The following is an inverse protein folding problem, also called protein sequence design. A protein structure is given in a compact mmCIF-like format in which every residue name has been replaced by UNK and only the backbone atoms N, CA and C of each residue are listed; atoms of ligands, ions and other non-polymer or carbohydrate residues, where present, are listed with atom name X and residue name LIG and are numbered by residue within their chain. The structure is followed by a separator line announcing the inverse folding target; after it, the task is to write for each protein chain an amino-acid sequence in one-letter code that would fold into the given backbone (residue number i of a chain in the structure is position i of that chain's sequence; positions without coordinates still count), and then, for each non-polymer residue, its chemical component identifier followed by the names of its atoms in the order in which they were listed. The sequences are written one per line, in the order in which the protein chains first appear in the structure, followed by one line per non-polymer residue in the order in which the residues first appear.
data_IF_026512431193
#
_entry.id   IF_026512431193
#
_cell.length_a   1.000
_cell.length_b   1.000
_cell.length_c   1.000
_cell.angle_alpha   90.00
_cell.angle_beta   90.00
_cell.angle_gamma   90.00
#
_symmetry.space_group_name_H-M   'P 1'
#
loop_
_entity.id
_entity.type
_entity.pdbx_description
1 polymer ?
#
# COMPACT_ATOMS: atom_id res chain seq x y z
N UNK A 1 -6.35 -4.02 -12.53
CA UNK A 1 -4.29 -3.80 -12.97
C UNK A 1 -4.53 -5.03 -13.56
N UNK A 2 -3.57 -4.62 -15.04
CA UNK A 2 -3.27 -5.76 -16.27
C UNK A 2 -1.51 -6.10 -15.79
N UNK A 3 -0.74 -4.98 -14.66
CA UNK A 3 0.46 -6.01 -14.62
C UNK A 3 0.49 -6.85 -13.53
N UNK A 4 -0.28 -6.24 -12.84
CA UNK A 4 -0.54 -7.18 -11.33
C UNK A 4 -1.96 -7.63 -11.47
N UNK A 5 -2.77 -9.02 -11.79
CA UNK A 5 -3.96 -9.59 -11.94
C UNK A 5 -4.21 -9.54 -10.38
N UNK A 6 -5.36 -8.93 -9.95
CA UNK A 6 -5.69 -8.50 -8.40
C UNK A 6 -6.10 -10.32 -8.10
N UNK A 7 -6.76 -11.40 -8.88
CA UNK A 7 -7.05 -12.50 -8.15
C UNK A 7 -5.71 -13.09 -8.25
N UNK A 8 -4.53 -13.44 -8.89
CA UNK A 8 -3.10 -13.60 -8.80
C UNK A 8 -2.76 -13.05 -7.52
N UNK A 9 -2.47 -11.61 -7.27
CA UNK A 9 -1.82 -10.82 -5.84
C UNK A 9 -2.81 -11.67 -4.64
N UNK A 10 -4.33 -11.81 -5.11
CA UNK A 10 -5.18 -12.52 -3.92
C UNK A 10 -4.80 -13.92 -3.25
N UNK A 11 -4.62 -14.75 -4.59
CA UNK A 11 -3.68 -15.86 -4.48
C UNK A 11 -2.60 -16.19 -3.86
N UNK A 12 -1.45 -15.49 -3.80
CA UNK A 12 -0.53 -14.86 -3.27
C UNK A 12 -0.87 -14.62 -1.83
N UNK A 13 -1.65 -13.88 -1.26
CA UNK A 13 -1.90 -13.46 -0.05
C UNK A 13 -2.21 -14.76 0.92
N UNK A 14 -3.01 -15.42 0.42
CA UNK A 14 -3.61 -16.89 1.41
C UNK A 14 -2.38 -17.41 1.44
N UNK A 15 -1.18 -17.50 0.91
CA UNK A 15 0.06 -18.37 1.76
C UNK A 15 0.62 -17.69 2.65
N UNK A 16 0.02 -16.59 3.72
CA UNK A 16 0.59 -16.31 3.93
C UNK A 16 0.04 -16.53 5.94
N UNK A 17 0.59 -17.12 6.43
CA UNK A 17 0.38 -18.10 7.75
C UNK A 17 0.12 -17.33 8.78
N UNK A 18 -0.45 -15.94 8.56
CA UNK A 18 -1.00 -14.92 9.84
C UNK A 18 -1.69 -14.23 9.38
N UNK A 19 -2.48 -13.04 10.56
CA UNK A 19 -3.73 -12.80 9.94
C UNK A 19 -3.53 -11.84 8.72
N UNK A 20 -4.29 -12.17 7.97
CA UNK A 20 -4.22 -11.39 6.49
C UNK A 20 -5.35 -10.37 6.40
N UNK A 21 -4.89 -9.30 5.87
CA UNK A 21 -6.29 -8.36 5.20
C UNK A 21 -6.35 -8.37 3.61
N UNK A 22 -6.93 -8.52 2.86
CA UNK A 22 -6.93 -8.33 1.25
C UNK A 22 -8.02 -6.85 1.12
N UNK A 23 -7.43 -5.57 0.47
CA UNK A 23 -8.33 -4.65 0.11
C UNK A 23 -7.94 -4.37 -1.64
N UNK A 24 -8.99 -4.20 -2.27
CA UNK A 24 -8.94 -4.40 -3.40
C UNK A 24 -9.45 -2.82 -3.90
N UNK A 25 -7.92 -1.95 -4.49
CA UNK A 25 -8.37 -0.81 -5.38
C UNK A 25 -9.30 -0.79 -6.19
N UNK A 26 -9.91 -0.02 -6.65
CA UNK A 26 -10.59 0.48 -7.51
C UNK A 26 -9.15 0.96 -9.02
N UNK A 27 -9.28 1.16 -9.84
CA UNK A 27 -8.93 1.58 -11.20
C UNK A 27 -7.28 0.40 -11.68
N UNK A 28 -7.09 1.04 -12.47
CA UNK A 28 -5.96 0.36 -12.82
C UNK A 28 -4.57 0.24 -11.88
N UNK A 29 -3.11 0.05 -12.22
CA UNK A 29 -1.89 -0.51 -11.51
C UNK A 29 -1.42 0.73 -11.10
N UNK A 30 -1.10 1.75 -11.55
CA UNK A 30 -0.69 3.29 -11.22
C UNK A 30 -2.22 4.02 -10.00
N UNK A 31 -3.09 3.82 -11.39
CA UNK A 31 -4.04 4.86 -10.63
C UNK A 31 -4.91 4.83 -9.66
N UNK A 32 -4.84 3.38 -8.85
CA UNK A 32 -5.52 2.77 -7.69
C UNK A 32 -5.00 2.64 -6.79
N UNK A 33 -3.34 2.27 -6.99
CA UNK A 33 -2.21 2.30 -5.77
C UNK A 33 -1.96 3.51 -5.06
N UNK A 34 -2.04 4.98 -6.30
CA UNK A 34 -1.86 6.18 -6.19
C UNK A 34 -3.10 6.65 -6.03
N UNK A 35 -3.58 6.74 -5.05
CA UNK A 35 -5.03 7.22 -4.95
C UNK A 35 -5.11 7.93 -3.52
N UNK A 36 -4.83 9.60 -3.86
CA UNK A 36 -5.14 10.17 -2.19
C UNK A 36 -6.43 10.27 -1.80
N UNK A 37 -6.43 10.57 -0.57
CA UNK A 37 -8.05 10.53 0.00
C UNK A 37 -8.74 11.96 -0.77
N UNK A 38 -7.96 13.30 -0.59
CA UNK A 38 -8.24 14.68 -0.80
C UNK A 38 -8.97 13.97 -2.40
N UNK A 39 -8.66 12.87 -3.37
CA UNK A 39 -9.11 13.03 -4.31
C UNK A 39 -10.60 12.39 -4.96
N UNK A 40 -10.68 11.73 -3.70
CA UNK A 40 -12.00 10.92 -3.40
C UNK A 40 -12.50 10.19 -4.72
N UNK A 41 -11.39 9.50 -4.91
CA UNK A 41 -11.73 8.90 -6.66
C UNK A 41 -12.15 7.31 -6.33
N UNK A 42 -12.73 6.53 -7.27
CA UNK A 42 -12.94 5.14 -7.70
C UNK A 42 -13.32 3.93 -6.30
N UNK A 43 -13.18 4.42 -5.01
CA UNK A 43 -13.22 3.23 -3.78
C UNK A 43 -12.70 2.26 -3.84
N UNK A 44 -12.77 1.55 -2.95
CA UNK A 44 -11.68 0.54 -2.92
C UNK A 44 -13.09 -0.85 -1.89
N UNK A 45 -12.60 -2.19 -1.96
CA UNK A 45 -13.45 -3.00 -1.66
C UNK A 45 -12.44 -4.07 -0.41
N UNK A 46 -13.55 -4.38 0.50
CA UNK A 46 -12.76 -5.53 1.50
C UNK A 46 -13.89 -6.35 2.24
N UNK A 47 -13.70 -7.33 2.68
CA UNK A 47 -14.47 -8.27 3.61
C UNK A 47 -13.89 -7.53 5.07
N UNK A 48 -15.13 -7.11 5.69
CA UNK A 48 -14.87 -6.59 7.47
C UNK A 48 -15.08 -7.86 8.46
N UNK A 49 -15.37 -9.31 8.15
CA UNK A 49 -14.92 -9.96 9.20
C UNK A 49 -13.42 -10.54 8.49
N UNK A 50 -12.48 -10.30 7.45
CA UNK A 50 -11.28 -10.24 7.11
C UNK A 50 -11.41 -12.04 6.36
N UNK A 51 -12.30 -12.69 6.27
CA UNK A 51 -12.47 -13.96 5.57
C UNK A 51 -11.99 -13.68 4.24
N UNK A 52 -11.27 -15.00 3.95
CA UNK A 52 -10.23 -15.21 2.63
C UNK A 52 -10.57 -16.50 2.10
N UNK A 53 -11.74 -16.59 1.35
CA UNK A 53 -12.03 -17.98 0.85
C UNK A 53 -11.33 -18.37 -0.41
N UNK A 54 -11.03 -19.80 -0.73
CA UNK A 54 -10.85 -19.78 -2.03
C UNK A 54 -10.76 -19.13 -3.19
N UNK A 55 -11.70 -18.95 -3.70
CA UNK A 55 -12.41 -18.18 -4.74
C UNK A 55 -11.88 -16.85 -4.56
N UNK A 56 -11.34 -16.32 -5.11
CA UNK A 56 -11.51 -14.40 -5.64
C UNK A 56 -12.60 -14.00 -5.65
N UNK A 57 -13.10 -14.60 -6.91
CA UNK A 57 -14.74 -14.44 -7.59
C UNK A 57 -15.62 -14.18 -5.75
N UNK A 58 -15.66 -15.68 -5.18
CA UNK A 58 -16.34 -15.17 -3.68
C UNK A 58 -16.08 -14.44 -2.72
N UNK A 59 -14.81 -13.77 -2.77
CA UNK A 59 -14.09 -12.78 -1.87
C UNK A 59 -14.92 -11.38 -2.43
N UNK A 60 -14.59 -11.45 -3.87
CA UNK A 60 -16.01 -10.12 -4.54
C UNK A 60 -17.15 -10.08 -4.02
N UNK A 61 -17.41 -11.18 -4.43
CA UNK A 61 -19.14 -11.19 -3.84
C UNK A 61 -18.97 -11.02 -2.57
N UNK A 62 -18.59 -11.50 -1.66
CA UNK A 62 -18.73 -10.95 -0.02
C UNK A 62 -18.08 -9.96 0.01
N UNK A 63 -17.89 -8.93 -0.44
CA UNK A 63 -16.81 -7.92 0.06
C UNK A 63 -17.83 -6.62 -0.07
N UNK A 64 -17.56 -5.64 0.10
CA UNK A 64 -18.33 -4.29 0.67
C UNK A 64 -17.69 -3.20 -0.17
N UNK A 65 -18.26 -2.49 -1.15
CA UNK A 65 -17.43 -1.13 -1.65
C UNK A 65 -17.31 -0.15 -0.89
N UNK A 66 -16.10 0.22 -0.71
CA UNK A 66 -16.11 1.97 0.13
C UNK A 66 -16.00 2.94 -0.91
N UNK A 67 -16.64 3.94 -0.63
CA UNK A 67 -15.86 5.32 -1.48
C UNK A 67 -14.17 5.62 -0.77
N UNK A 68 -14.19 6.48 -2.10
CA UNK A 68 -12.69 7.09 -1.70
C UNK A 68 -11.60 6.44 -1.56
N UNK A 69 -10.74 6.37 -1.10
CA UNK A 69 -8.86 6.05 -0.87
C UNK A 69 -9.23 5.08 -0.41
N UNK A 70 -8.46 3.90 -0.47
CA UNK A 70 -8.08 2.67 0.16
C UNK A 70 -6.85 2.92 1.26
N UNK A 71 -6.22 4.28 1.23
CA UNK A 71 -5.35 4.30 2.54
C UNK A 71 -5.77 5.11 3.57
N UNK A 72 -7.00 5.10 3.73
CA UNK A 72 -7.87 5.43 5.22
C UNK A 72 -7.77 4.47 5.58
N UNK A 73 -8.30 3.37 5.06
CA UNK A 73 -8.98 2.04 5.78
C UNK A 73 -6.93 1.66 6.42
N UNK A 74 -6.34 1.52 5.57
CA UNK A 74 -4.84 1.01 5.37
C UNK A 74 -4.25 1.35 6.77
N UNK A 75 -4.41 2.86 6.99
CA UNK A 75 -3.69 3.99 8.20
C UNK A 75 -4.73 3.89 9.53
N UNK A 76 -6.08 3.61 8.87
CA UNK A 76 -6.73 2.89 10.47
C UNK A 76 -5.94 1.68 10.94
N UNK A 77 -6.07 0.59 10.51
CA UNK A 77 -5.29 -0.85 10.29
C UNK A 77 -3.93 -0.03 10.59
N UNK A 78 -3.31 0.54 9.88
CA UNK A 78 -1.51 0.40 10.89
C UNK A 78 -2.01 0.86 11.88
N UNK A 79 -2.84 1.77 12.62
CA UNK A 79 -2.97 2.30 14.02
C UNK A 79 -3.44 1.70 14.90
N UNK A 80 -4.66 0.79 14.31
CA UNK A 80 -5.08 -0.31 14.89
C UNK A 80 -3.92 -0.88 15.78
N UNK A 81 -2.86 -1.52 15.12
CA UNK A 81 -1.87 -2.32 16.18
C UNK A 81 -1.34 -1.70 17.07
N UNK A 82 -0.73 -0.42 17.24
CA UNK A 82 -0.28 0.40 17.89
C UNK A 82 -0.83 1.78 18.23
N UNK A 83 -1.24 2.36 18.80
CA UNK A 83 -1.51 3.50 18.76
C UNK A 83 -0.64 4.87 20.02
N UNK A 84 0.46 3.84 20.27
CA UNK A 84 0.87 5.19 21.21
C UNK A 84 1.94 6.13 20.59
N UNK A 85 1.44 6.89 20.94
CA UNK A 85 2.47 8.69 20.38
C UNK A 85 3.90 8.84 20.84
N UNK A 86 4.54 9.70 20.40
CA UNK A 86 5.78 9.76 21.02
C UNK A 86 5.67 11.75 19.73
N UNK A 87 6.84 11.83 20.93
CA UNK A 87 6.76 13.66 20.35
C UNK A 87 7.61 13.30 18.97
N UNK A 88 7.65 14.17 18.13
CA UNK A 88 8.23 13.83 16.81
C UNK A 88 9.82 13.84 17.04
N UNK A 89 10.79 12.94 16.19
CA UNK A 89 11.92 12.68 16.36
C UNK A 89 12.55 13.65 15.06
N UNK A 90 13.72 14.36 16.00
CA UNK A 90 14.54 14.86 14.70
C UNK A 90 15.45 13.25 14.16
N UNK A 91 14.91 13.63 12.86
CA UNK A 91 16.23 12.80 12.00
C UNK A 91 17.27 12.63 12.24
N UNK A 92 18.23 13.90 12.27
CA UNK A 92 19.29 14.42 12.52
C UNK A 92 20.36 14.14 13.89
N UNK A 93 19.41 14.29 15.06
CA UNK A 93 19.58 14.23 16.41
C UNK A 93 19.81 12.98 16.48
N UNK A 94 19.78 11.60 15.53
CA UNK A 94 20.43 10.42 15.54
C UNK A 94 21.77 10.01 15.97
N UNK A 95 22.14 8.72 15.82
CA UNK A 95 23.67 8.19 15.96
C UNK A 95 23.73 8.24 14.81
N UNK A 96 23.24 8.29 13.78
CA UNK A 96 23.93 8.27 12.24
C UNK A 96 24.17 9.79 11.66
N UNK A 97 24.74 10.29 11.08
CA UNK A 97 25.08 11.59 10.05
C UNK A 97 24.38 10.77 9.07
N UNK A 98 23.50 12.31 9.18
CA UNK A 98 23.37 13.17 7.54
C UNK A 98 24.10 12.81 6.83
N UNK A 99 23.82 12.23 5.53
CA UNK A 99 24.89 11.90 4.28
C UNK A 99 24.10 13.14 3.23
N UNK A 100 23.62 13.44 3.12
CA UNK A 100 22.38 14.81 2.29
C UNK A 100 20.90 14.80 2.17
N UNK A 101 20.70 15.66 1.65
CA UNK A 101 19.20 15.96 1.43
C UNK A 101 18.55 14.83 1.02
N UNK A 102 17.11 14.43 1.29
CA UNK A 102 16.36 13.81 0.24
C UNK A 102 16.17 14.36 -1.00
N UNK A 103 16.31 13.97 -1.96
CA UNK A 103 15.50 12.99 -2.19
C UNK A 103 16.93 11.16 -2.23
N UNK A 104 17.93 12.06 -1.86
CA UNK A 104 18.90 11.76 -2.20
C UNK A 104 19.86 11.45 -3.44
N UNK A 105 21.20 10.86 -4.02
CA UNK A 105 21.54 10.71 -5.23
C UNK A 105 21.31 9.46 -6.09
N UNK A 106 20.86 8.94 -5.45
CA UNK A 106 20.98 6.76 -6.07
C UNK A 106 19.28 7.31 -7.32
N UNK A 107 18.66 7.93 -6.19
CA UNK A 107 16.91 8.35 -7.07
C UNK A 107 17.13 9.14 -8.42
N UNK A 108 18.27 10.10 -8.37
CA UNK A 108 18.86 11.45 -9.58
C UNK A 108 19.85 10.64 -10.34
N UNK A 109 20.31 9.56 -10.34
CA UNK A 109 20.89 8.52 -11.38
C UNK A 109 20.05 8.41 -12.49
N UNK A 110 20.72 8.49 -14.02
CA UNK A 110 20.34 8.41 -14.93
C UNK A 110 21.35 7.42 -16.05
N UNK A 111 20.71 6.47 -16.23
CA UNK A 111 21.72 5.85 -17.35
C UNK A 111 22.25 6.36 -18.41
N UNK A 112 21.92 7.02 -19.23
CA UNK A 112 22.80 7.70 -19.88
C UNK A 112 23.94 8.40 -19.41
N UNK A 113 23.63 9.05 -18.04
CA UNK A 113 24.80 9.25 -16.87
C UNK A 113 26.01 8.43 -16.51
N UNK A 114 26.31 7.49 -16.92
CA UNK A 114 26.70 5.90 -17.00
C UNK A 114 27.37 5.21 -18.28
N UNK A 115 27.72 6.13 -19.35
CA UNK A 115 28.61 5.83 -20.06
C UNK A 115 29.83 6.86 -20.48
N UNK A 116 30.43 6.37 -19.56
CA UNK A 116 31.83 6.63 -20.02
C UNK A 116 33.02 5.78 -18.85
N UNK A 117 33.06 4.64 -19.13
CA UNK A 117 34.45 4.03 -18.65
C UNK A 117 34.62 2.82 -19.70
#
# INVERSE_FOLDING_TARGET
DHIAPWKSTYTGARNFGGPVRFVLGGSGHIAGIVNPPAANKYGYWLCEDGEMPESADTWFEASEQHPGSWWTDWQSWVTGHNKTQVAARDPAAGNLKAIEDAPGSYVKARLDSQKAA
#
